data_IF_644395584228
#
_entry.id   IF_644395584228
#
_cell.length_a   1.000
_cell.length_b   1.000
_cell.length_c   1.000
_cell.angle_alpha   90.00
_cell.angle_beta   90.00
_cell.angle_gamma   90.00
#
_symmetry.space_group_name_H-M   'P 1'
#
loop_
_entity.id
_entity.type
_entity.pdbx_description
1 polymer ?
#
# COMPACT_ATOMS: atom_id res chain seq x y z
N UNK A 1 -11.04 -0.10 2.46
CA UNK A 1 -11.46 -1.07 3.24
C UNK A 1 -11.89 -2.27 2.69
N UNK A 2 -12.11 -2.55 1.67
CA UNK A 2 -12.52 -3.98 0.74
C UNK A 2 -11.78 -4.48 -0.25
N UNK A 3 -10.59 -3.97 -0.08
CA UNK A 3 -10.06 -4.64 -1.11
C UNK A 3 -8.67 -5.53 -1.04
N UNK A 4 -8.70 -6.12 0.34
CA UNK A 4 -8.07 -7.32 0.82
C UNK A 4 -9.27 -8.70 0.22
N UNK A 5 -10.22 -8.47 0.56
CA UNK A 5 -11.67 -9.61 0.02
C UNK A 5 -11.90 -9.45 -1.13
N UNK A 6 -11.00 -9.71 -2.15
CA UNK A 6 -11.42 -9.75 -3.51
C UNK A 6 -10.89 -10.59 -4.06
N UNK A 7 -11.97 -12.09 -4.21
CA UNK A 7 -11.50 -13.48 -4.25
C UNK A 7 -10.96 -13.59 -5.77
N UNK A 8 -10.00 -13.99 -6.23
CA UNK A 8 -8.83 -14.46 -7.22
C UNK A 8 -9.11 -16.04 -7.82
N UNK A 9 -9.14 -16.40 -9.01
CA UNK A 9 -10.04 -17.55 -9.60
C UNK A 9 -7.93 -18.39 -10.16
N UNK A 10 -6.66 -17.69 -9.75
CA UNK A 10 -5.76 -18.23 -9.05
C UNK A 10 -4.88 -17.84 -8.04
N UNK A 11 -3.88 -18.21 -7.49
CA UNK A 11 -3.53 -17.84 -6.30
C UNK A 11 -2.71 -16.94 -6.91
N UNK A 12 -2.84 -15.79 -6.88
CA UNK A 12 -2.20 -14.89 -6.76
C UNK A 12 -0.64 -14.46 -5.86
N UNK A 13 0.49 -14.23 -6.17
CA UNK A 13 1.72 -14.45 -4.92
C UNK A 13 1.14 -13.15 -4.41
N UNK A 14 1.93 -13.49 -3.20
CA UNK A 14 1.92 -12.15 -2.49
C UNK A 14 2.29 -10.44 -2.99
N UNK A 15 3.28 -11.01 -3.77
CA UNK A 15 3.89 -9.48 -4.13
C UNK A 15 2.49 -9.02 -5.26
N UNK A 16 1.96 -9.59 -5.93
CA UNK A 16 1.09 -9.34 -6.97
C UNK A 16 -0.32 -8.77 -6.06
N UNK A 17 -0.28 -9.66 -5.13
CA UNK A 17 -1.83 -9.39 -4.00
C UNK A 17 -0.92 -7.84 -3.36
N UNK A 18 -0.13 -7.68 -3.20
CA UNK A 18 0.35 -6.18 -2.20
C UNK A 18 0.52 -4.95 -3.85
N UNK A 19 1.20 -4.99 -4.80
CA UNK A 19 0.68 -4.61 -5.89
C UNK A 19 -0.82 -3.90 -5.71
N UNK A 20 -1.75 -4.97 -6.12
CA UNK A 20 -2.58 -4.42 -6.40
C UNK A 20 -3.56 -3.65 -5.07
N UNK A 21 -2.70 -4.06 -4.43
CA UNK A 21 -3.38 -3.16 -2.68
C UNK A 21 -3.05 -1.80 -2.66
N UNK A 22 -1.84 -1.78 -3.14
CA UNK A 22 -1.63 -0.43 -3.15
C UNK A 22 -2.13 0.77 -4.56
N UNK A 23 -2.19 -0.07 -5.45
CA UNK A 23 -3.10 0.66 -6.60
C UNK A 23 -4.50 0.97 -6.34
N UNK A 24 -5.05 0.02 -6.02
CA UNK A 24 -6.44 0.43 -5.46
C UNK A 24 -6.61 1.20 -4.50
N UNK A 25 -5.38 1.47 -3.29
CA UNK A 25 -5.60 2.35 -2.36
C UNK A 25 -5.18 3.71 -2.80
N UNK A 26 -4.44 4.02 -4.05
CA UNK A 26 -4.42 5.49 -4.25
C UNK A 26 -6.13 5.41 -5.07
N UNK A 27 -6.56 4.62 -6.05
CA UNK A 27 -7.84 5.26 -6.92
C UNK A 27 -8.91 5.49 -5.86
N UNK A 28 -9.08 4.60 -4.12
CA UNK A 28 -9.92 4.96 -3.20
C UNK A 28 -9.53 5.91 -2.66
N UNK A 29 -8.36 6.79 -2.62
CA UNK A 29 -7.94 7.88 -1.81
C UNK A 29 -8.47 9.05 -3.09
N UNK A 30 -8.23 8.68 -3.95
CA UNK A 30 -8.35 9.79 -5.30
C UNK A 30 -10.25 9.96 -5.58
N UNK A 31 -10.89 9.06 -5.30
CA UNK A 31 -12.35 8.87 -5.42
C UNK A 31 -12.80 9.58 -4.12
N UNK A 32 -12.42 8.88 -3.17
CA UNK A 32 -12.81 9.71 -1.10
C UNK A 32 -11.93 10.47 -0.36
N UNK A 33 -10.86 11.61 -1.80
CA UNK A 33 -10.33 12.47 -1.01
C UNK A 33 -10.44 13.36 0.17
N UNK A 34 -12.25 13.93 0.17
CA UNK A 34 -12.49 14.58 1.15
C UNK A 34 -12.05 13.97 2.27
N UNK A 35 -13.06 12.99 2.32
CA UNK A 35 -13.10 11.83 3.39
C UNK A 35 -11.82 11.29 3.97
N UNK A 36 -10.83 11.01 3.02
CA UNK A 36 -9.26 9.96 3.50
C UNK A 36 -8.83 11.42 4.01
N UNK A 37 -8.65 12.84 3.36
CA UNK A 37 -8.02 13.74 4.22
C UNK A 37 -8.72 14.02 5.83
N UNK A 38 -9.92 13.69 5.47
CA UNK A 38 -10.66 14.01 7.33
C UNK A 38 -10.10 12.83 7.73
N UNK A 39 -10.36 11.51 7.91
CA UNK A 39 -9.72 10.55 8.24
C UNK A 39 -8.41 10.41 8.71
N UNK A 40 -7.45 11.16 8.00
CA UNK A 40 -6.04 10.88 8.03
C UNK A 40 -5.84 12.09 8.82
N UNK A 41 -6.30 13.07 9.43
CA UNK A 41 -6.63 14.55 10.35
C UNK A 41 -6.87 14.10 11.75
N UNK A 42 -7.59 12.85 12.21
CA UNK A 42 -8.38 12.42 13.48
C UNK A 42 -7.41 12.11 14.36
N UNK A 43 -7.67 12.56 15.53
CA UNK A 43 -7.02 12.54 16.83
C UNK A 43 -7.08 11.62 18.16
N UNK A 44 -8.27 11.11 17.57
CA UNK A 44 -8.83 10.58 18.59
C UNK A 44 -9.84 10.60 19.87
N UNK A 45 -10.39 11.87 19.39
CA UNK A 45 -10.99 12.77 20.85
C UNK A 45 -12.77 12.41 20.95
N UNK A 46 -12.90 11.75 20.24
CA UNK A 46 -14.26 10.48 19.81
C UNK A 46 -13.85 9.13 19.69
N UNK A 47 -14.94 8.38 20.54
CA UNK A 47 -15.31 6.69 20.11
C UNK A 47 -15.12 6.63 18.56
N UNK A 48 -15.85 7.39 17.86
CA UNK A 48 -15.78 7.53 16.33
C UNK A 48 -14.40 7.61 15.89
N UNK A 49 -13.96 8.56 16.15
CA UNK A 49 -12.28 8.82 15.71
C UNK A 49 -11.20 7.31 16.38
N UNK A 50 -11.79 7.40 17.43
CA UNK A 50 -10.72 6.00 17.94
C UNK A 50 -11.43 4.90 17.54
N UNK A 51 -12.56 4.15 16.88
CA UNK A 51 -12.78 3.47 16.17
C UNK A 51 -12.39 3.30 14.40
N UNK A 52 -12.07 4.66 14.24
CA UNK A 52 -11.21 4.75 12.76
C UNK A 52 -9.96 4.73 12.63
N UNK A 53 -9.48 4.85 14.04
CA UNK A 53 -7.84 4.84 14.39
C UNK A 53 -7.33 3.27 14.72
N UNK A 54 -8.12 2.88 15.13
CA UNK A 54 -8.10 1.22 15.41
C UNK A 54 -9.00 0.58 13.81
N UNK A 55 -9.34 0.85 13.19
CA UNK A 55 -9.67 0.55 11.65
C UNK A 55 -7.81 0.16 10.56
N UNK A 56 -7.37 2.11 10.89
CA UNK A 56 -6.23 2.03 10.38
C UNK A 56 -4.90 1.08 10.98
N UNK A 57 -4.60 0.85 12.07
CA UNK A 57 -3.93 0.05 12.89
C UNK A 57 -4.11 -1.50 12.05
N UNK A 58 -5.25 -1.87 12.04
CA UNK A 58 -5.68 -3.33 11.77
C UNK A 58 -5.56 -3.90 10.52
N UNK A 59 -5.36 -2.36 9.75
CA UNK A 59 -5.20 -2.09 7.99
C UNK A 59 -3.63 -2.10 7.82
N UNK A 60 -3.14 -1.34 8.58
CA UNK A 60 -1.58 -1.42 8.67
C UNK A 60 -0.96 -2.55 9.09
N UNK A 61 -1.20 -3.38 10.18
CA UNK A 61 -1.25 -4.47 10.58
C UNK A 61 -0.82 -5.56 9.14
N UNK A 62 -2.26 -6.09 8.88
CA UNK A 62 -2.81 -6.49 7.55
C UNK A 62 -1.58 -6.58 6.24
N UNK A 63 -1.16 -5.17 6.18
CA UNK A 63 -0.36 -4.88 4.67
C UNK A 63 1.04 -5.40 5.19
N UNK A 64 1.51 -5.06 6.65
CA UNK A 64 2.68 -5.48 6.88
C UNK A 64 2.89 -7.34 6.57
N UNK A 65 1.98 -7.78 7.50
CA UNK A 65 1.79 -9.13 7.08
C UNK A 65 1.57 -9.63 5.73
N UNK A 66 1.22 -9.13 4.79
CA UNK A 66 1.13 -9.08 3.49
C UNK A 66 2.50 -8.71 2.67
N UNK A 67 3.15 -7.89 2.85
CA UNK A 67 4.68 -8.23 3.08
C UNK A 67 5.79 -8.98 3.73
N UNK A 68 5.82 -9.19 4.83
CA UNK A 68 6.26 -10.58 5.06
C UNK A 68 5.88 -11.89 4.33
N UNK A 69 4.99 -12.38 4.11
CA UNK A 69 4.51 -13.14 3.03
C UNK A 69 5.23 -12.75 1.47
N UNK A 70 5.09 -11.64 1.36
CA UNK A 70 5.87 -11.42 0.20
C UNK A 70 7.51 -11.82 -0.35
N UNK A 71 7.86 -11.21 1.21
CA UNK A 71 9.10 -11.55 1.38
C UNK A 71 10.10 -12.74 1.50
N UNK A 72 8.82 -13.83 2.26
CA UNK A 72 9.09 -15.21 2.70
C UNK A 72 9.20 -16.11 1.10
N UNK A 73 7.93 -15.61 0.15
CA UNK A 73 7.90 -16.11 -1.05
C UNK A 73 8.80 -15.23 -2.34
N UNK A 74 10.12 -14.47 -1.80
CA UNK A 74 11.29 -14.17 -2.60
C UNK A 74 10.86 -13.47 -3.49
N UNK A 75 9.48 -12.52 -3.63
CA UNK A 75 9.07 -11.22 -4.56
C UNK A 75 9.55 -10.03 -3.41
N UNK A 76 9.47 -10.10 -2.74
CA UNK A 76 9.70 -8.78 -2.21
C UNK A 76 11.15 -8.85 -1.42
N UNK A 77 12.05 -7.99 -1.37
CA UNK A 77 13.49 -8.21 -0.35
C UNK A 77 12.98 -8.56 1.22
N UNK A 78 13.81 -8.63 1.33
CA UNK A 78 14.11 -9.18 3.27
C UNK A 78 15.03 -8.87 4.11
N UNK A 79 15.69 -7.94 3.46
CA UNK A 79 16.71 -7.05 4.49
C UNK A 79 16.16 -6.15 4.85
N UNK A 80 14.65 -5.64 4.37
CA UNK A 80 14.03 -4.65 5.69
C UNK A 80 13.10 -5.21 6.37
N UNK A 81 12.61 -4.61 7.59
CA UNK A 81 11.55 -4.96 8.30
C UNK A 81 10.52 -4.96 7.59
N UNK A 82 9.72 -5.62 7.73
CA UNK A 82 8.24 -5.85 7.03
C UNK A 82 7.45 -4.30 7.30
N UNK A 83 7.19 -4.14 8.95
CA UNK A 83 6.63 -3.01 9.45
C UNK A 83 7.20 -1.72 9.14
N UNK A 84 8.40 -1.59 8.48
CA UNK A 84 9.04 -0.33 7.91
C UNK A 84 8.77 -0.54 6.30
N UNK A 85 8.80 -1.27 5.71
CA UNK A 85 8.07 -1.62 4.22
C UNK A 85 7.00 -1.22 4.01
N UNK A 86 6.00 -1.75 5.04
CA UNK A 86 4.44 -0.96 5.05
C UNK A 86 4.23 0.51 5.34
N UNK A 87 5.26 1.23 6.53
CA UNK A 87 4.82 2.18 6.37
C UNK A 87 5.47 3.17 5.76
N UNK A 88 6.80 2.64 4.45
CA UNK A 88 6.92 3.60 3.50
C UNK A 88 5.83 3.67 2.34
N UNK A 89 5.51 2.57 2.34
CA UNK A 89 4.79 1.99 0.98
C UNK A 89 2.93 3.05 1.24
N UNK A 90 2.82 3.55 2.62
CA UNK A 90 1.38 3.96 2.77
C UNK A 90 1.84 5.55 2.98
N UNK A 91 2.96 5.45 3.74
CA UNK A 91 2.99 7.20 3.83
C UNK A 91 3.16 7.39 2.38
N UNK A 92 3.76 7.07 1.58
CA UNK A 92 3.95 7.81 0.28
C UNK A 92 2.72 7.99 -0.44
N UNK A 93 1.57 6.38 -0.70
CA UNK A 93 0.34 6.48 -1.01
C UNK A 93 -0.70 7.95 0.44
N UNK A 94 -0.19 8.39 0.73
CA UNK A 94 -1.38 8.89 2.16
C UNK A 94 -0.90 10.54 2.12
N UNK A 95 0.91 10.66 1.60
CA UNK A 95 1.22 12.09 0.88
C UNK A 95 0.30 12.58 -0.25
N UNK A 96 -0.11 11.66 -0.97
CA UNK A 96 -1.13 12.30 -2.23
C UNK A 96 -2.19 13.06 -1.63
N UNK A 97 -2.57 13.06 -0.33
CA UNK A 97 -3.46 14.07 0.15
C UNK A 97 -3.30 15.62 0.43
N UNK A 98 -1.99 15.69 0.34
CA UNK A 98 -1.38 17.15 0.42
C UNK A 98 -1.51 17.81 -0.97
N UNK A 99 -1.47 16.66 -1.87
CA UNK A 99 -0.45 17.91 -3.40
C UNK A 99 -1.83 16.97 -4.84
N UNK A 100 -2.26 15.60 -4.45
CA UNK A 100 -3.60 15.45 -5.67
C UNK A 100 -4.62 16.19 -6.00
N UNK A 101 -4.87 15.89 -7.01
CA UNK A 101 -6.35 16.87 -7.52
C UNK A 101 -7.00 16.35 -8.79
N UNK A 102 -8.64 15.73 -8.18
CA UNK A 102 -8.52 14.74 -9.07
C UNK A 102 -9.37 15.43 -10.61
N UNK A 103 -9.56 16.34 -10.54
CA UNK A 103 -10.26 17.27 -11.57
C UNK A 103 -8.27 18.34 -12.18
N UNK A 104 -7.29 17.41 -11.54
CA UNK A 104 -6.34 18.00 -12.26
C UNK A 104 -5.92 17.40 -13.65
N UNK A 105 -4.75 18.03 -14.19
CA UNK A 105 -4.01 17.26 -15.17
C UNK A 105 -3.66 15.74 -15.43
N UNK A 106 -3.17 15.40 -13.93
CA UNK A 106 -2.82 14.24 -13.79
C UNK A 106 -3.93 13.13 -13.30
N UNK A 107 -3.99 12.13 -14.32
CA UNK A 107 -5.30 11.01 -13.85
C UNK A 107 -4.96 10.48 -13.05
N UNK A 108 -5.07 9.46 -12.15
CA UNK A 108 -5.40 8.37 -10.98
C UNK A 108 -4.83 7.74 -11.44
N UNK A 109 -4.63 7.16 -12.66
CA UNK A 109 -4.32 5.70 -13.44
C UNK A 109 -2.46 6.03 -13.38
N UNK A 110 -2.23 7.36 -13.81
CA UNK A 110 -0.92 7.79 -14.27
C UNK A 110 -0.23 7.34 -12.59
N UNK A 111 -1.20 8.34 -11.74
CA UNK A 111 0.02 8.40 -10.07
C UNK A 111 -0.37 7.01 -10.11
N UNK A 112 -1.11 6.24 -10.13
CA UNK A 112 -0.86 4.76 -9.57
C UNK A 112 0.25 3.88 -10.00
N UNK A 113 0.32 3.98 -11.23
CA UNK A 113 1.11 3.01 -12.41
C UNK A 113 2.91 3.83 -11.65
N UNK A 114 2.80 4.80 -11.75
CA UNK A 114 4.27 5.71 -11.17
C UNK A 114 4.52 5.03 -9.53
N UNK A 115 3.24 5.62 -9.34
CA UNK A 115 3.72 5.13 -7.25
C UNK A 115 4.04 3.15 -7.58
N UNK A 116 3.56 2.24 -7.95
CA UNK A 116 3.70 1.30 -8.46
C UNK A 116 5.10 0.51 -8.57
N UNK A 117 5.20 1.32 -9.92
CA UNK A 117 6.76 1.34 -10.14
C UNK A 117 7.85 1.47 -9.82
N UNK A 118 7.57 2.87 -9.44
CA UNK A 118 8.50 3.43 -8.11
C UNK A 118 8.62 2.52 -6.71
N UNK A 119 7.55 2.31 -6.55
CA UNK A 119 7.83 1.20 -5.18
C UNK A 119 8.34 0.06 -5.67
N UNK A 120 7.48 -0.72 -6.08
CA UNK A 120 7.99 -2.29 -6.53
C UNK A 120 8.92 -2.27 -7.88
N UNK A 121 9.62 -1.56 -8.05
CA UNK A 121 11.20 -1.70 -8.24
C UNK A 121 12.01 -1.42 -7.54
N UNK A 122 12.28 -0.83 -6.59
CA UNK A 122 12.78 -0.53 -5.66
C UNK A 122 12.72 -1.85 -4.40
N UNK A 123 11.59 -2.62 -4.95
CA UNK A 123 11.24 -3.44 -3.43
C UNK A 123 11.30 -5.00 -3.84
N UNK A 124 11.33 -5.68 -5.32
CA UNK A 124 11.79 -6.68 -5.28
C UNK A 124 13.08 -7.11 -5.13
N UNK A 125 13.24 -8.51 -5.14
CA UNK A 125 14.26 -8.94 -4.22
C UNK A 125 15.25 -8.68 -5.46
N UNK A 126 16.48 -8.63 -4.88
CA UNK A 126 17.97 -8.86 -5.64
C UNK A 126 17.75 -10.35 -6.38
N UNK A 127 18.29 -9.98 -7.80
CA UNK A 127 18.48 -11.64 -8.20
C UNK A 127 19.80 -12.11 -7.70
N UNK A 128 19.71 -13.05 -6.57
CA UNK A 128 20.70 -13.76 -6.60
C UNK A 128 21.04 -14.54 -7.90
N UNK A 129 22.42 -13.43 -8.36
CA UNK A 129 23.62 -14.45 -9.22
C UNK A 129 23.87 -15.40 -8.02
N UNK A 130 23.51 -16.62 -8.94
CA UNK A 130 24.51 -18.13 -8.05
C UNK A 130 26.15 -18.03 -8.40
N UNK A 131 26.31 -18.12 -6.88
CA UNK A 131 27.83 -18.38 -6.95
C UNK A 131 28.17 -19.76 -7.73
N UNK A 132 28.71 -19.03 -8.94
CA UNK A 132 29.55 -19.94 -9.61
C UNK A 132 30.93 -20.32 -9.26
N UNK A 133 30.84 -21.76 -8.56
CA UNK A 133 31.64 -22.19 -8.00
C UNK A 133 31.40 -23.92 -7.97
#
# INVERSE_FOLDING_TARGET
>A
FAVLDEEHEKPTDATTRLERTVRRSVEVLAEQLPYVTLLLRVRGNSEVEQRALARRRDFDHRVADLVAEAAAEGGVRDDIDPGLISKLLFGTVNSLIEWYRPSGALPVGTVSDALATILFDGLRAPVKVGDGG
#
